data_IF_728644844065
#
_entry.id   IF_728644844065
#
_cell.length_a   1.000
_cell.length_b   1.000
_cell.length_c   1.000
_cell.angle_alpha   90.00
_cell.angle_beta   90.00
_cell.angle_gamma   90.00
#
_symmetry.space_group_name_H-M   'P 1'
#
loop_
_entity.id
_entity.type
_entity.pdbx_description
1 polymer ?
#
# COMPACT_ATOMS: atom_id res chain seq x y z
N UNK A 1 -25.96 10.23 -12.33
CA UNK A 1 -25.27 10.45 -12.76
C UNK A 1 -24.19 9.65 -14.06
N UNK A 2 -24.47 10.20 -15.43
CA UNK A 2 -23.74 9.34 -16.21
C UNK A 2 -22.44 9.20 -16.58
N UNK A 3 -21.46 8.49 -15.53
CA UNK A 3 -20.12 8.37 -15.95
C UNK A 3 -19.76 8.05 -17.38
N UNK A 4 -18.16 9.43 -17.20
CA UNK A 4 -18.25 9.35 -18.98
C UNK A 4 -16.72 8.50 -19.34
N UNK A 5 -16.21 7.96 -20.41
CA UNK A 5 -15.49 7.46 -20.83
C UNK A 5 -14.27 7.96 -21.01
N UNK A 6 -12.75 7.91 -21.22
CA UNK A 6 -12.09 8.26 -21.34
C UNK A 6 -11.37 7.34 -22.36
N UNK A 7 -10.11 8.06 -22.84
CA UNK A 7 -9.28 7.21 -23.77
C UNK A 7 -8.12 6.74 -22.82
N UNK A 8 -7.60 5.60 -23.78
CA UNK A 8 -5.98 5.27 -22.72
C UNK A 8 -5.27 6.53 -22.88
N UNK A 9 -4.49 6.04 -21.95
CA UNK A 9 -3.11 7.32 -21.69
C UNK A 9 -3.04 7.34 -20.17
N UNK A 10 -1.60 7.78 -20.39
CA UNK A 10 -0.79 7.98 -18.84
C UNK A 10 -1.11 9.20 -17.97
N UNK A 11 -1.39 9.21 -17.08
CA UNK A 11 -1.71 9.91 -16.26
C UNK A 11 -1.73 9.92 -14.97
N UNK A 12 -1.19 10.79 -13.76
CA UNK A 12 -1.28 10.89 -12.36
C UNK A 12 -2.34 10.19 -11.91
N UNK A 13 -2.54 9.58 -10.89
CA UNK A 13 -3.94 8.33 -10.29
C UNK A 13 -3.16 9.02 -8.72
N UNK A 14 -4.39 9.75 -7.95
CA UNK A 14 -4.88 9.80 -6.77
C UNK A 14 -5.49 8.87 -6.43
N UNK A 15 -5.19 8.09 -5.42
CA UNK A 15 -5.84 6.99 -4.66
C UNK A 15 -6.51 8.11 -2.92
N UNK A 16 -7.68 7.55 -2.84
CA UNK A 16 -8.41 8.16 -1.97
C UNK A 16 -8.20 7.22 -0.84
N UNK A 17 -8.72 8.12 0.20
CA UNK A 17 -7.63 6.96 1.73
C UNK A 17 -8.60 5.92 1.82
N UNK A 18 -10.02 5.82 1.21
CA UNK A 18 -10.40 4.53 1.02
C UNK A 18 -10.10 3.38 0.49
N UNK A 19 -9.30 3.35 -0.78
CA UNK A 19 -8.52 2.46 -1.40
C UNK A 19 -6.85 2.66 -1.44
N UNK A 20 -6.43 3.68 -0.99
CA UNK A 20 -4.79 3.50 -0.79
C UNK A 20 -4.41 2.65 0.04
N UNK A 21 -4.92 1.90 1.25
CA UNK A 21 -4.57 1.45 1.98
C UNK A 21 -4.16 -0.31 1.71
N UNK A 22 -5.18 -0.44 0.39
CA UNK A 22 -4.77 -1.74 -0.45
C UNK A 22 -3.56 -1.69 -0.75
N UNK A 23 -2.92 -0.37 -0.98
CA UNK A 23 -1.21 -0.51 -1.45
C UNK A 23 -0.59 -1.26 -0.25
N UNK A 24 -0.82 -0.86 0.81
CA UNK A 24 -0.32 -1.02 2.29
C UNK A 24 -0.54 -2.76 2.27
N UNK A 25 -1.67 -3.51 2.39
CA UNK A 25 -1.74 -4.30 1.82
C UNK A 25 -1.29 -5.43 0.81
N UNK A 26 -1.02 -5.12 0.00
CA UNK A 26 0.19 -5.47 -0.95
C UNK A 26 1.72 -5.95 -0.61
N UNK A 27 2.39 -4.28 -0.57
CA UNK A 27 3.00 -4.34 0.36
C UNK A 27 3.57 -5.09 1.46
N UNK A 28 2.36 -5.26 2.91
CA UNK A 28 2.51 -6.27 3.59
C UNK A 28 2.49 -7.62 3.65
N UNK A 29 1.89 -8.33 2.29
CA UNK A 29 2.06 -9.55 1.48
C UNK A 29 3.20 -10.17 1.01
N UNK A 30 4.30 -8.73 0.54
CA UNK A 30 5.30 -8.34 -0.24
C UNK A 30 6.79 -8.88 0.48
N UNK A 31 6.45 -8.37 1.76
CA UNK A 31 7.12 -8.82 2.42
C UNK A 31 7.13 -9.10 3.60
N UNK A 32 6.14 -10.16 3.89
CA UNK A 32 5.72 -11.41 4.67
C UNK A 32 6.69 -12.26 4.89
N UNK A 33 7.19 -12.69 5.42
CA UNK A 33 8.29 -13.85 5.66
C UNK A 33 8.29 -15.29 5.06
N UNK A 34 6.84 -15.32 5.39
CA UNK A 34 6.14 -16.68 4.77
C UNK A 34 6.90 -16.54 3.14
N UNK A 35 6.52 -15.22 2.59
CA UNK A 35 6.36 -14.97 1.01
C UNK A 35 7.89 -15.08 0.50
N UNK A 36 8.77 -14.19 1.53
CA UNK A 36 10.05 -13.70 1.48
C UNK A 36 10.66 -15.53 1.53
N UNK A 37 10.68 -16.37 2.35
CA UNK A 37 11.26 -18.07 2.71
C UNK A 37 10.64 -18.91 1.41
N UNK A 38 9.65 -18.67 0.39
CA UNK A 38 8.89 -19.27 -0.32
C UNK A 38 9.69 -18.90 -1.57
N UNK A 39 10.35 -17.38 -1.89
CA UNK A 39 10.71 -16.79 -3.05
C UNK A 39 10.05 -16.62 -3.65
N UNK A 40 8.71 -15.84 -3.67
CA UNK A 40 7.23 -16.04 -4.05
C UNK A 40 7.68 -14.04 -4.22
N UNK A 41 8.36 -13.45 -3.65
CA UNK A 41 7.87 -11.92 -3.30
C UNK A 41 8.75 -11.43 -4.75
N UNK A 42 8.31 -10.29 -5.36
CA UNK A 42 8.52 -9.12 -6.06
C UNK A 42 9.84 -8.30 -5.42
N UNK A 43 9.38 -8.57 -4.03
CA UNK A 43 10.33 -7.82 -3.30
C UNK A 43 11.53 -8.53 -2.38
N UNK A 44 12.00 -9.93 -2.71
CA UNK A 44 12.37 -10.76 -1.96
C UNK A 44 13.93 -10.30 -1.69
N UNK A 45 14.65 -9.68 -2.57
CA UNK A 45 15.90 -9.34 -2.76
C UNK A 45 16.61 -7.85 -2.55
N UNK A 46 15.42 -7.23 -1.95
CA UNK A 46 15.15 -5.74 -2.02
C UNK A 46 15.70 -5.32 -0.36
N UNK A 47 15.84 -5.76 0.26
CA UNK A 47 15.98 -5.46 2.01
C UNK A 47 17.15 -4.61 1.63
N UNK A 48 16.97 -3.43 2.73
CA UNK A 48 17.92 -2.04 2.66
C UNK A 48 18.21 -1.14 1.60
N UNK A 49 17.30 -2.13 0.66
CA UNK A 49 16.88 -0.68 -0.68
C UNK A 49 15.90 0.10 -0.76
N UNK A 50 16.13 1.08 -0.96
CA UNK A 50 15.16 1.70 -1.53
C UNK A 50 14.14 1.40 -2.51
N UNK A 51 12.78 0.82 -1.82
CA UNK A 51 11.45 0.62 -2.97
C UNK A 51 10.53 1.67 -2.62
N UNK A 52 10.34 2.76 -1.93
CA UNK A 52 9.47 3.91 -1.94
C UNK A 52 10.48 5.27 -2.48
N UNK A 53 9.51 6.23 -2.93
CA UNK A 53 10.40 7.67 -2.81
C UNK A 53 10.83 8.29 -1.45
N UNK A 54 11.66 9.34 -1.80
CA UNK A 54 12.47 9.72 -0.37
C UNK A 54 10.89 10.30 0.55
N UNK A 55 11.20 10.26 1.94
CA UNK A 55 10.09 10.33 2.87
C UNK A 55 8.82 9.91 2.88
N UNK A 56 9.10 8.77 2.51
CA UNK A 56 7.84 8.07 2.93
C UNK A 56 8.12 6.92 4.23
N UNK A 57 7.53 7.04 5.25
CA UNK A 57 7.57 6.05 6.22
C UNK A 57 6.32 5.24 6.54
N UNK A 58 6.66 3.92 6.56
CA UNK A 58 5.48 2.73 7.11
C UNK A 58 5.63 2.31 8.44
N UNK A 59 5.03 2.25 9.05
CA UNK A 59 5.06 1.79 10.86
C UNK A 59 3.98 0.66 10.96
N UNK A 60 4.42 -0.50 11.84
CA UNK A 60 3.28 -1.58 12.67
C UNK A 60 3.79 -0.78 13.92
N UNK A 61 2.13 -0.87 14.45
CA UNK A 61 2.02 0.02 16.10
C UNK A 61 1.48 -0.90 16.62
N UNK A 62 1.68 -2.00 17.49
CA UNK A 62 0.98 -2.76 18.19
C UNK A 62 0.56 -2.30 19.20
N UNK A 63 0.98 -1.17 19.68
CA UNK A 63 0.91 -0.67 20.94
C UNK A 63 0.07 0.89 20.76
N UNK A 64 -0.21 1.27 19.72
CA UNK A 64 -1.07 2.27 19.27
C UNK A 64 -2.63 2.24 20.35
N UNK A 65 -2.85 2.99 20.77
CA UNK A 65 -3.89 3.27 22.10
C UNK A 65 -5.52 3.59 21.47
N UNK A 66 -6.55 2.53 21.80
CA UNK A 66 -7.52 2.34 20.95
C UNK A 66 -7.54 1.68 19.45
N UNK A 67 -6.28 0.85 19.11
CA UNK A 67 -6.05 0.36 17.22
C UNK A 67 -6.75 -0.72 17.76
N UNK A 68 -7.72 -0.84 16.37
CA UNK A 68 -8.11 -2.05 16.39
C UNK A 68 -7.31 -3.66 16.30
N UNK A 69 -6.07 -3.58 16.23
CA UNK A 69 -5.21 -4.99 16.10
C UNK A 69 -4.04 -4.63 17.06
N UNK A 70 -4.34 -3.64 18.60
CA UNK A 70 -3.31 -3.52 19.19
C UNK A 70 -3.48 -4.65 19.96
N UNK A 71 -2.16 -5.10 20.37
CA UNK A 71 -2.10 -6.32 21.26
C UNK A 71 -0.73 -5.96 22.55
N UNK A 72 -1.05 -6.88 23.42
CA UNK A 72 0.22 -6.44 24.20
C UNK A 72 1.91 -7.32 23.89
N UNK A 73 1.55 -8.86 23.51
CA UNK A 73 2.30 -9.39 23.07
C UNK A 73 2.40 -10.05 21.58
N UNK A 74 3.11 -10.79 20.88
CA UNK A 74 2.44 -11.26 19.23
C UNK A 74 1.67 -12.66 19.66
N UNK A 75 1.41 -13.39 19.15
CA UNK A 75 0.53 -14.63 18.44
C UNK A 75 1.61 -15.90 19.46
N UNK A 76 3.01 -15.74 19.69
CA UNK A 76 4.29 -16.37 19.73
C UNK A 76 4.43 -15.99 21.52
N UNK A 77 3.71 -15.10 22.61
CA UNK A 77 4.25 -14.75 23.60
C UNK A 77 5.18 -14.02 23.37
N UNK A 78 6.11 -13.49 22.78
CA UNK A 78 7.21 -12.34 22.58
C UNK A 78 6.75 -10.83 22.29
N UNK A 79 7.47 -10.11 23.83
CA UNK A 79 7.36 -8.36 23.60
C UNK A 79 7.60 -8.22 21.98
N UNK A 80 6.54 -7.52 21.57
CA UNK A 80 6.28 -7.13 20.32
C UNK A 80 6.74 -4.97 20.53
N UNK A 81 6.91 -4.67 19.54
CA UNK A 81 7.25 -3.25 19.67
C UNK A 81 6.70 -2.24 18.24
N UNK A 82 6.62 -1.47 18.32
CA UNK A 82 6.39 -0.41 17.26
C UNK A 82 7.25 -0.31 16.29
N UNK A 83 7.70 -0.68 15.25
CA UNK A 83 8.67 -0.98 14.08
C UNK A 83 8.24 -0.58 12.56
N UNK A 84 9.33 0.73 12.23
CA UNK A 84 9.59 1.00 10.82
C UNK A 84 9.76 -0.18 9.98
N UNK A 85 8.75 -0.36 8.96
CA UNK A 85 9.52 -1.70 8.18
C UNK A 85 9.50 -0.73 6.68
N UNK A 86 9.03 0.31 6.51
CA UNK A 86 10.24 1.17 5.55
C UNK A 86 9.68 2.82 6.18
N UNK A 87 11.87 3.10 5.86
CA UNK A 87 11.76 4.28 6.82
C UNK A 87 13.12 5.43 5.60
N UNK A 88 12.16 6.45 5.08
CA UNK A 88 12.60 6.97 4.25
C UNK A 88 12.92 6.75 2.76
N UNK A 89 11.95 5.82 2.75
CA UNK A 89 11.86 4.65 1.11
C UNK A 89 12.12 3.49 1.59
N UNK A 90 13.55 3.05 2.17
CA UNK A 90 14.24 1.91 2.34
C UNK A 90 13.81 1.27 3.69
N UNK A 91 13.50 -0.34 2.82
CA UNK A 91 12.87 -1.32 3.14
C UNK A 91 14.21 -1.87 4.15
N UNK A 92 13.28 -1.85 5.69
CA UNK A 92 14.23 -2.26 6.68
C UNK A 92 14.19 -3.68 7.35
N UNK A 93 12.94 -4.35 7.34
CA UNK A 93 12.93 -5.50 7.57
C UNK A 93 11.58 -6.53 7.02
N UNK A 94 11.58 -7.84 7.01
CA UNK A 94 10.72 -8.95 6.68
C UNK A 94 9.85 -8.25 8.15
N UNK A 95 8.51 -8.62 7.33
CA UNK A 95 7.67 -9.72 8.72
C UNK A 95 7.99 -10.82 8.96
N UNK A 96 7.96 -11.47 10.72
CA UNK A 96 8.48 -12.50 10.90
C UNK A 96 7.72 -12.81 12.53
N UNK A 97 7.75 -14.26 12.34
CA UNK A 97 7.51 -14.94 13.37
C UNK A 97 8.43 -16.01 13.49
N UNK A 98 8.52 -16.78 14.47
CA UNK A 98 9.69 -17.68 15.24
C UNK A 98 10.18 -19.02 13.93
N UNK A 99 8.75 -19.05 13.16
CA UNK A 99 9.04 -20.14 12.63
C UNK A 99 10.39 -19.16 11.01
N UNK A 100 9.39 -17.94 10.58
CA UNK A 100 9.84 -17.73 9.44
C UNK A 100 11.68 -17.26 9.51
N UNK A 101 11.90 -16.53 10.88
CA UNK A 101 12.75 -16.00 11.52
C UNK A 101 13.92 -17.12 10.85
N UNK A 102 13.32 -17.78 11.54
CA UNK A 102 14.68 -19.04 11.50
C UNK A 102 14.92 -19.80 10.10
N UNK A 103 13.92 -19.77 9.50
CA UNK A 103 13.99 -20.23 7.95
C UNK A 103 15.06 -19.25 6.97
N UNK A 104 14.65 -17.84 7.30
CA UNK A 104 15.74 -17.25 6.61
C UNK A 104 17.23 -16.76 7.56
N UNK A 105 17.30 -17.48 8.83
CA UNK A 105 18.55 -17.02 9.52
C UNK A 105 18.24 -16.09 9.78
N UNK A 106 17.42 -15.15 10.41
CA UNK A 106 17.39 -13.93 11.13
C UNK A 106 16.41 -14.08 12.77
N UNK A 107 15.91 -13.13 13.01
CA UNK A 107 15.70 -12.87 14.70
C UNK A 107 13.89 -12.40 14.34
N UNK A 108 12.97 -12.58 14.79
CA UNK A 108 11.59 -12.48 14.86
C UNK A 108 11.66 -10.87 15.22
N UNK A 109 10.65 -10.96 14.33
CA UNK A 109 9.79 -9.37 14.53
C UNK A 109 8.46 -9.01 15.85
N UNK A 110 8.54 -10.43 15.90
CA UNK A 110 7.20 -10.05 16.93
C UNK A 110 5.92 -10.03 16.01
N UNK A 111 5.56 -10.52 15.20
CA UNK A 111 4.97 -10.00 14.55
C UNK A 111 3.86 -11.29 14.17
N UNK A 112 3.90 -12.56 14.95
CA UNK A 112 3.33 -13.82 14.65
C UNK A 112 2.08 -13.07 15.11
N UNK A 113 0.41 -14.01 14.30
CA UNK A 113 -0.84 -13.83 14.67
C UNK A 113 -0.79 -15.40 14.54
N UNK A 114 -2.06 -15.65 15.59
CA UNK A 114 -2.25 -17.05 15.75
C UNK A 114 -3.89 -17.20 15.92
N UNK A 115 -4.92 -17.75 15.11
CA UNK A 115 -6.11 -18.22 15.18
C UNK A 115 -6.23 -19.43 16.26
N UNK A 116 -7.10 -19.38 16.86
CA UNK A 116 -7.42 -20.45 17.99
C UNK A 116 -7.26 -22.06 17.01
N UNK A 117 -6.64 -22.65 17.65
CA UNK A 117 -6.12 -24.03 16.93
C UNK A 117 -5.52 -24.20 15.35
N UNK A 118 -4.85 -22.93 15.36
CA UNK A 118 -4.23 -22.71 13.89
C UNK A 118 -2.63 -22.44 14.09
N UNK A 119 -1.92 -22.81 13.35
CA UNK A 119 -0.29 -22.29 13.60
C UNK A 119 -0.43 -20.98 13.72
N UNK A 120 1.07 -20.67 14.17
CA UNK A 120 1.43 -19.02 13.84
C UNK A 120 1.85 -18.74 13.16
N UNK A 121 1.44 -17.45 12.48
CA UNK A 121 2.34 -16.97 10.84
C UNK A 121 2.64 -15.41 10.72
N UNK A 122 3.16 -14.89 10.14
CA UNK A 122 3.36 -13.12 10.32
C UNK A 122 2.45 -12.27 9.62
N UNK A 123 2.46 -11.48 10.14
CA UNK A 123 0.57 -10.49 10.40
C UNK A 123 1.18 -9.26 11.13
N UNK A 124 0.61 -8.20 10.05
CA UNK A 124 0.59 -7.04 10.56
C UNK A 124 0.07 -6.37 11.95
N UNK A 125 0.00 -5.63 12.76
CA UNK A 125 -0.90 -5.17 13.87
C UNK A 125 -1.52 -3.84 12.50
N UNK A 126 -1.71 -2.84 14.17
CA UNK A 126 -1.82 -1.76 13.53
C UNK A 126 -0.69 -0.89 11.98
N UNK A 127 -1.24 -1.09 10.85
CA UNK A 127 0.21 -0.84 9.83
C UNK A 127 -0.44 0.30 9.52
N UNK A 128 0.81 1.41 8.81
CA UNK A 128 0.42 2.82 8.22
C UNK A 128 1.24 3.70 8.21
N UNK A 129 0.95 3.81 6.65
CA UNK A 129 1.71 4.86 6.23
C UNK A 129 1.73 6.08 7.20
N UNK A 130 2.80 6.70 7.37
CA UNK A 130 2.93 8.22 7.86
C UNK A 130 2.30 9.18 7.04
N UNK A 131 1.83 10.41 7.03
CA UNK A 131 1.48 11.48 6.94
C UNK A 131 2.12 12.35 6.09
N UNK A 132 2.34 12.48 4.68
CA UNK A 132 2.75 13.82 4.04
C UNK A 132 2.65 15.21 4.45
N UNK A 133 3.39 16.32 3.74
CA UNK A 133 2.51 17.58 4.20
C UNK A 133 2.02 18.11 3.45
N UNK A 134 1.59 17.67 2.39
CA UNK A 134 0.17 17.99 1.01
C UNK A 134 -0.53 18.07 1.32
N UNK A 135 -1.64 19.15 1.39
CA UNK A 135 -2.94 18.84 1.34
C UNK A 135 -3.76 18.38 -0.12
N UNK A 136 -4.94 17.73 0.12
CA UNK A 136 -5.14 17.10 -1.27
C UNK A 136 -5.15 18.25 -2.71
N UNK A 137 -5.64 19.47 -2.12
CA UNK A 137 -5.99 20.81 -3.08
C UNK A 137 -4.31 20.68 -4.12
N UNK A 138 -3.78 20.97 -3.07
CA UNK A 138 -1.95 20.86 -3.22
C UNK A 138 -1.81 19.74 -4.23
N UNK A 139 -1.54 18.82 -3.84
CA UNK A 139 -1.76 17.49 -4.50
C UNK A 139 -2.01 17.35 -6.38
N UNK A 140 -2.98 17.60 -6.02
CA UNK A 140 -3.96 17.63 -7.34
C UNK A 140 -3.48 19.25 -8.62
N UNK A 141 -3.37 20.10 -7.83
CA UNK A 141 -3.25 21.68 -8.35
C UNK A 141 -2.40 21.68 -9.95
N UNK A 142 -1.33 21.16 -9.96
CA UNK A 142 -0.64 20.71 -11.47
C UNK A 142 -0.92 20.02 -12.13
N UNK A 143 -2.00 18.88 -11.64
CA UNK A 143 -2.47 17.76 -12.82
C UNK A 143 -3.36 18.50 -13.75
N UNK A 144 -3.01 18.63 -15.46
CA UNK A 144 -3.64 18.86 -16.00
C UNK A 144 -4.90 17.84 -16.25
N UNK A 145 -4.61 16.51 -16.38
CA UNK A 145 -5.30 15.82 -16.55
C UNK A 145 -5.00 14.34 -15.92
N UNK A 146 -6.05 13.88 -15.12
CA UNK A 146 -5.58 12.72 -14.13
C UNK A 146 -6.81 12.26 -13.01
N UNK A 147 -6.40 10.79 -12.71
CA UNK A 147 -7.36 10.39 -12.45
C UNK A 147 -7.76 10.05 -10.94
N UNK A 148 -8.89 10.02 -9.98
CA UNK A 148 -8.81 10.06 -8.23
C UNK A 148 -9.79 9.23 -8.16
N UNK A 149 -9.19 7.95 -7.72
CA UNK A 149 -9.79 6.65 -7.53
C UNK A 149 -10.67 6.34 -6.29
N UNK A 150 -11.95 6.03 -6.28
CA UNK A 150 -12.80 6.48 -5.04
C UNK A 150 -13.12 4.80 -4.63
N UNK A 151 -13.00 3.39 -6.06
CA UNK A 151 -13.44 2.03 -6.09
C UNK A 151 -12.40 1.51 -6.82
N UNK A 152 -11.99 0.23 -6.67
CA UNK A 152 -11.27 -0.82 -7.17
C UNK A 152 -11.67 -1.96 -7.32
N UNK A 153 -11.88 -2.70 -8.15
CA UNK A 153 -12.87 -3.98 -8.44
C UNK A 153 -11.56 -4.66 -9.11
N UNK A 154 -11.60 -6.23 -8.52
CA UNK A 154 -10.95 -7.49 -9.15
C UNK A 154 -9.40 -7.13 -8.77
N UNK A 155 -9.07 -8.52 -8.96
CA UNK A 155 -7.81 -8.72 -8.48
C UNK A 155 -6.65 -9.09 -9.41
N UNK A 156 -6.14 -7.82 -10.10
CA UNK A 156 -5.15 -7.91 -10.99
C UNK A 156 -3.92 -7.60 -10.54
N UNK A 157 -3.90 -8.60 -9.51
CA UNK A 157 -2.09 -8.10 -8.70
C UNK A 157 -0.99 -9.64 -8.62
N UNK A 158 0.13 -9.37 -9.35
CA UNK A 158 1.21 -10.59 -9.12
C UNK A 158 1.88 -10.63 -8.23
N UNK A 159 1.95 -11.25 -7.23
CA UNK A 159 2.73 -10.67 -5.81
C UNK A 159 3.64 -11.31 -6.38
N UNK A 160 4.38 -12.05 -7.52
CA UNK A 160 5.48 -12.37 -7.37
C UNK A 160 6.40 -11.35 -8.79
N UNK A 161 5.71 -10.79 -9.78
CA UNK A 161 6.23 -10.19 -10.57
C UNK A 161 6.01 -8.30 -10.04
N UNK A 162 5.02 -7.91 -9.73
CA UNK A 162 4.63 -6.79 -9.00
C UNK A 162 3.43 -6.39 -9.98
N UNK A 163 3.11 -7.00 -10.87
CA UNK A 163 2.41 -6.25 -11.88
C UNK A 163 0.74 -6.14 -11.56
N UNK A 164 0.28 -4.90 -11.81
CA UNK A 164 -0.72 -4.28 -11.27
C UNK A 164 -1.87 -3.92 -12.16
N UNK A 165 -3.19 -4.35 -12.19
CA UNK A 165 -3.63 -4.27 -13.16
C UNK A 165 -5.19 -4.59 -12.45
N UNK A 166 -6.06 -3.13 -12.15
CA UNK A 166 -7.46 -3.19 -11.47
C UNK A 166 -8.72 -2.43 -12.41
N UNK A 167 -9.28 -2.88 -12.35
CA UNK A 167 -10.97 -1.77 -12.53
C UNK A 167 -11.21 -0.99 -11.37
N UNK A 168 -11.54 0.10 -12.30
CA UNK A 168 -11.32 1.29 -11.23
C UNK A 168 -12.56 2.09 -11.49
N UNK A 169 -12.94 2.33 -10.19
CA UNK A 169 -13.97 4.24 -10.62
C UNK A 169 -13.97 5.17 -9.85
N UNK A 170 -14.21 6.02 -10.35
CA UNK A 170 -13.91 7.89 -9.64
C UNK A 170 -14.12 8.89 -10.46
N UNK A 171 -13.53 9.54 -10.54
CA UNK A 171 -13.68 11.25 -10.86
C UNK A 171 -12.25 11.29 -11.98
N UNK A 172 -12.55 12.23 -12.95
CA UNK A 172 -11.07 12.73 -13.60
C UNK A 172 -10.84 14.35 -13.14
N UNK A 173 -9.87 14.20 -13.24
CA UNK A 173 -9.23 15.84 -12.60
C UNK A 173 -8.82 16.48 -14.13
N UNK A 174 -9.68 17.65 -14.37
CA UNK A 174 -9.07 18.52 -15.25
C UNK A 174 -8.18 19.38 -14.59
N UNK A 175 -7.58 20.46 -15.18
CA UNK A 175 -7.07 21.81 -14.69
C UNK A 175 -6.82 21.84 -13.07
N UNK A 176 -6.16 20.61 -12.33
CA UNK A 176 -6.13 20.78 -10.92
C UNK A 176 -7.44 20.34 -10.56
N UNK A 177 -8.84 20.10 -10.64
CA UNK A 177 -9.94 20.79 -10.44
C UNK A 177 -10.55 19.08 -10.26
N UNK A 178 -11.57 18.30 -9.36
CA UNK A 178 -12.31 17.11 -9.70
C UNK A 178 -13.67 17.85 -10.79
N UNK A 179 -13.45 16.73 -12.01
CA UNK A 179 -14.26 17.48 -12.70
C UNK A 179 -16.01 16.50 -13.13
N UNK A 180 -15.18 15.32 -13.62
CA UNK A 180 -17.15 14.52 -13.66
C UNK A 180 -16.67 12.69 -13.38
N UNK A 181 -17.52 11.91 -13.03
CA UNK A 181 -17.43 10.75 -12.21
C UNK A 181 -16.73 10.12 -13.86
N UNK A 182 -16.12 9.08 -13.62
CA UNK A 182 -15.19 8.16 -14.69
C UNK A 182 -15.77 6.63 -14.21
N UNK A 183 -16.16 5.73 -14.85
CA UNK A 183 -16.25 4.51 -14.61
C UNK A 183 -15.74 3.19 -15.66
N UNK A 184 -15.16 2.53 -15.34
CA UNK A 184 -15.10 0.86 -16.42
C UNK A 184 -13.50 1.35 -17.00
N UNK A 185 -12.97 1.60 -15.91
CA UNK A 185 -11.11 2.28 -16.57
C UNK A 185 -10.98 0.40 -15.64
N UNK A 186 -9.37 0.53 -16.43
CA UNK A 186 -9.05 -0.27 -15.66
C UNK A 186 -6.98 0.68 -15.24
N UNK A 187 -6.91 0.79 -14.28
CA UNK A 187 -5.79 1.30 -14.10
C UNK A 187 -4.08 0.12 -13.88
N UNK A 188 -3.37 0.30 -14.44
CA UNK A 188 -2.23 -1.13 -14.46
C UNK A 188 -0.88 -0.08 -14.55
N UNK A 189 -0.14 -0.49 -13.97
CA UNK A 189 1.88 -0.29 -13.44
C UNK A 189 2.45 -1.58 -13.04
N UNK A 190 3.15 -1.15 -12.00
CA UNK A 190 3.85 -2.31 -11.81
C UNK A 190 4.06 -2.10 -10.21
N UNK A 191 4.05 -2.40 -9.40
CA UNK A 191 4.53 -2.12 -7.76
C UNK A 191 5.34 -1.75 -7.46
N UNK A 192 6.77 -2.07 -8.00
CA UNK A 192 8.09 -1.77 -7.64
C UNK A 192 7.80 -0.26 -8.22
N UNK A 193 7.53 0.06 -9.12
CA UNK A 193 7.61 1.48 -10.18
C UNK A 193 7.05 2.63 -9.30
N UNK A 194 5.31 1.81 -9.08
CA UNK A 194 4.23 3.28 -8.31
C UNK A 194 4.70 3.11 -6.96
N UNK A 195 5.57 2.41 -6.10
CA UNK A 195 5.88 2.55 -4.87
C UNK A 195 7.07 3.85 -4.68
N UNK A 196 7.77 3.87 -5.73
CA UNK A 196 8.82 4.39 -6.10
C UNK A 196 8.16 6.15 -6.43
N UNK A 197 7.32 6.11 -7.60
CA UNK A 197 6.27 7.11 -7.88
C UNK A 197 5.52 7.80 -6.74
N UNK A 198 5.35 7.38 -5.29
CA UNK A 198 4.16 7.60 -4.84
C UNK A 198 4.38 8.66 -3.46
N UNK A 199 3.52 9.95 -3.74
CA UNK A 199 3.44 10.57 -2.85
C UNK A 199 2.74 10.43 -1.82
N UNK A 200 2.75 10.75 -0.89
CA UNK A 200 1.42 11.02 0.13
C UNK A 200 0.95 12.24 0.55
N UNK A 201 -0.35 12.26 0.89
CA UNK A 201 -1.10 13.74 1.26
C UNK A 201 -0.98 13.81 2.89
N UNK A 202 -1.83 15.02 3.44
CA UNK A 202 -1.55 14.54 5.04
C UNK A 202 -2.67 14.55 5.83
N UNK A 203 -3.73 13.45 4.88
CA UNK A 203 -5.02 13.90 5.60
C UNK A 203 -4.95 11.88 6.17
N UNK A 204 -3.92 11.50 6.80
CA UNK A 204 -4.51 10.29 7.10
C UNK A 204 -4.88 10.24 8.28
N UNK A 205 -6.24 9.11 8.27
CA UNK A 205 -6.98 8.86 9.87
C UNK A 205 -6.76 7.30 10.11
N UNK A 206 -6.83 7.25 11.26
CA UNK A 206 -7.19 5.93 11.49
C UNK A 206 -8.44 5.64 11.72
N UNK A 207 -9.06 4.28 10.99
CA UNK A 207 -10.37 3.67 10.67
C UNK A 207 -10.32 2.36 10.97
N UNK A 208 -8.96 1.74 10.30
CA UNK A 208 -9.18 0.69 10.20
C UNK A 208 -7.60 0.01 10.98
N UNK A 209 -7.75 -1.44 10.52
CA UNK A 209 -6.45 -2.14 10.86
C UNK A 209 -5.29 -1.26 9.77
N UNK A 210 -5.12 -1.41 8.92
CA UNK A 210 -4.62 -0.47 8.00
C UNK A 210 -4.81 0.64 7.48
N UNK A 211 -4.04 1.61 7.75
CA UNK A 211 -4.29 2.74 7.37
C UNK A 211 -3.30 3.75 6.11
N UNK A 212 -3.83 4.40 5.49
CA UNK A 212 -2.77 5.32 4.50
C UNK A 212 -3.73 6.47 4.00
N UNK A 213 -2.57 7.30 4.04
CA UNK A 213 -3.92 8.88 3.05
C UNK A 213 -4.10 8.90 1.90
N UNK A 214 -4.74 9.50 1.68
CA UNK A 214 -4.70 10.06 0.00
C UNK A 214 -2.64 9.85 -0.94
N UNK A 215 -3.03 9.17 -1.52
CA UNK A 215 -1.78 9.28 -1.96
C UNK A 215 -1.81 9.29 -3.67
N UNK A 216 -0.54 9.80 -4.36
CA UNK A 216 -0.69 10.19 -5.38
C UNK A 216 0.30 9.38 -6.29
N UNK A 217 0.07 8.90 -7.24
CA UNK A 217 1.23 7.77 -8.44
C UNK A 217 1.18 8.55 -9.66
N UNK A 218 2.46 8.54 -9.79
CA UNK A 218 3.13 9.02 -11.46
C UNK A 218 3.33 8.34 -12.12
N UNK A 219 2.80 8.09 -13.57
CA UNK A 219 3.52 7.15 -14.54
C UNK A 219 3.01 5.94 -14.57
N UNK A 220 1.56 5.57 -14.13
CA UNK A 220 0.57 4.52 -14.28
C UNK A 220 -0.29 4.73 -15.81
N UNK A 221 -0.64 3.89 -16.12
CA UNK A 221 -1.75 3.51 -17.38
C UNK A 221 -3.24 3.81 -17.08
N UNK A 222 -4.05 4.83 -17.60
CA UNK A 222 -5.61 4.42 -17.60
C UNK A 222 -5.47 3.49 -18.44
N UNK A 223 -6.55 3.10 -18.86
CA UNK A 223 -7.27 1.77 -19.89
C UNK A 223 -8.82 2.20 -20.14
N UNK A 224 -9.00 3.25 -21.16
CA UNK A 224 -10.18 3.29 -21.16
C UNK A 224 -10.87 2.71 -22.32
N UNK A 225 -11.93 3.11 -22.68
CA UNK A 225 -12.54 2.28 -24.15
C UNK A 225 -12.17 2.95 -24.96
N UNK A 226 -11.75 2.34 -26.02
CA UNK A 226 -11.69 3.39 -27.73
C UNK A 226 -12.77 4.33 -27.68
N UNK A 227 -12.97 5.50 -27.87
CA UNK A 227 -13.79 6.01 -28.29
C UNK A 227 -14.27 6.13 -29.73
#
# INVERSE_FOLDING_TARGET
LNPRKVPTQQVPIIYSTRVSQGLLGHLSGAINGSSIARGTSFLKDKMGEKIFADGITILDDPHRKRGLRSKPMDGEGLANQKRAFIDDGVLQSWILDLRTARQLGLESTANASRSVGGSPSPSITNFYMAAGSLSFEDMIKDIESGFYVTELIGMGVNGVTGDYSRGAAGFWIEKGEIAYPVSELTIAGNLKDMFLNLTPADDLTFRYGTNAPTVRIDGMTVAGQSV
#
